data_IF_282715690477
#
_entry.id   IF_282715690477
#
_cell.length_a   1.000
_cell.length_b   1.000
_cell.length_c   1.000
_cell.angle_alpha   90.00
_cell.angle_beta   90.00
_cell.angle_gamma   90.00
#
_symmetry.space_group_name_H-M   'P 1'
#
loop_
_entity.id
_entity.type
_entity.pdbx_description
1 polymer ?
#
# COMPACT_ATOMS: atom_id res chain seq x y z
N UNK A 1 -4.23 -6.27 0.01
CA UNK A 1 -3.04 -7.20 1.04
C UNK A 1 -1.90 -6.30 0.59
N UNK A 2 -1.12 -6.30 -0.61
CA UNK A 2 0.14 -5.81 -1.09
C UNK A 2 0.47 -4.55 0.15
N UNK A 3 -0.89 -3.52 0.21
CA UNK A 3 0.48 -3.06 1.02
C UNK A 3 -0.02 -2.81 2.38
N UNK A 4 -0.56 -3.70 2.96
CA UNK A 4 -0.79 -3.98 4.05
C UNK A 4 0.79 -4.57 4.57
N UNK A 5 0.81 -5.63 3.71
CA UNK A 5 2.45 -6.11 3.50
C UNK A 5 3.36 -4.63 3.39
N UNK A 6 3.24 -3.61 2.64
CA UNK A 6 4.27 -2.76 2.33
C UNK A 6 4.10 -1.11 4.00
N UNK A 7 3.35 -1.91 4.42
CA UNK A 7 3.35 -0.82 5.43
C UNK A 7 3.69 -1.64 7.08
N UNK A 8 4.41 -2.94 6.61
CA UNK A 8 4.34 -4.18 7.65
C UNK A 8 3.88 -4.22 8.38
N UNK A 9 2.56 -5.07 8.14
CA UNK A 9 1.16 -5.40 8.95
C UNK A 9 0.60 -6.52 8.14
N UNK A 10 0.04 -7.31 8.51
CA UNK A 10 -0.33 -8.64 8.34
C UNK A 10 -1.55 -8.35 6.82
N UNK A 11 -1.37 -9.14 6.15
CA UNK A 11 -2.46 -8.42 4.46
C UNK A 11 -3.71 -8.53 4.84
N UNK A 12 -4.52 -9.18 6.36
CA UNK A 12 -5.70 -8.80 6.26
C UNK A 12 -6.11 -7.39 6.74
N UNK A 13 -5.31 -7.08 7.33
CA UNK A 13 -4.94 -5.71 7.40
C UNK A 13 -5.60 -4.21 6.13
N UNK A 14 -4.79 -5.25 5.12
CA UNK A 14 -4.87 -4.31 4.36
C UNK A 14 -6.08 -4.79 3.18
N UNK A 15 -7.06 -5.82 3.72
CA UNK A 15 -8.42 -6.02 3.01
C UNK A 15 -9.05 -4.65 4.03
N UNK A 16 -9.52 -5.19 5.45
CA UNK A 16 -10.11 -3.97 5.64
C UNK A 16 -10.14 -2.61 5.62
N UNK A 17 -8.45 -2.10 5.22
CA UNK A 17 -8.80 -0.40 4.49
C UNK A 17 -9.26 -0.45 3.69
N UNK A 18 -9.19 -1.60 2.34
CA UNK A 18 -10.02 -1.38 1.54
C UNK A 18 -11.43 -1.52 1.42
N UNK A 19 -11.91 -1.87 2.62
CA UNK A 19 -13.60 -1.57 3.10
C UNK A 19 -14.00 -0.63 3.72
N UNK A 20 -13.44 0.01 4.92
CA UNK A 20 -14.01 0.57 6.06
C UNK A 20 -13.84 2.03 5.27
N UNK A 21 -12.56 2.51 4.69
CA UNK A 21 -12.38 4.21 4.12
C UNK A 21 -13.46 4.32 3.45
N UNK A 22 -13.57 3.32 2.24
CA UNK A 22 -14.49 3.17 0.98
C UNK A 22 -15.66 3.22 1.93
N UNK A 23 -16.33 3.01 2.29
CA UNK A 23 -17.44 2.93 3.23
C UNK A 23 -18.10 4.21 3.55
N UNK A 24 -17.32 5.07 4.34
CA UNK A 24 -17.41 5.93 4.78
C UNK A 24 -17.39 7.64 3.78
N UNK A 25 -16.08 7.11 2.58
CA UNK A 25 -16.19 8.17 1.67
C UNK A 25 -17.89 7.86 1.08
N UNK A 26 -17.92 6.76 0.68
CA UNK A 26 -19.22 7.17 -0.31
C UNK A 26 -20.84 8.04 0.69
N UNK A 27 -20.69 7.94 1.67
CA UNK A 27 -21.13 8.97 2.72
C UNK A 27 -20.59 10.51 2.96
N UNK A 28 -19.41 10.70 3.23
CA UNK A 28 -18.83 12.11 3.13
C UNK A 28 -17.91 12.38 2.31
N UNK A 29 -17.82 11.53 1.16
CA UNK A 29 -16.52 12.06 -0.03
C UNK A 29 -17.69 13.38 -1.06
N UNK A 30 -16.92 13.67 -1.61
CA UNK A 30 -17.26 15.13 -2.43
C UNK A 30 -17.09 14.88 -3.98
N UNK A 31 -16.30 14.37 -4.17
CA UNK A 31 -15.13 13.76 -5.54
C UNK A 31 -15.73 12.15 -5.70
N UNK A 32 -16.65 12.45 -6.81
CA UNK A 32 -17.56 10.91 -7.40
C UNK A 32 -16.44 10.02 -8.00
N UNK A 33 -15.49 10.42 -8.26
CA UNK A 33 -14.45 9.49 -9.23
C UNK A 33 -13.27 9.03 -8.64
N UNK A 34 -12.90 9.67 -7.39
CA UNK A 34 -11.99 8.90 -6.95
C UNK A 34 -12.93 7.77 -5.46
N UNK A 35 -12.03 6.71 -5.32
CA UNK A 35 -12.08 5.97 -4.13
C UNK A 35 -11.20 6.24 -3.10
N UNK A 36 -11.42 6.67 -2.36
CA UNK A 36 -10.21 6.20 -1.00
C UNK A 36 -9.52 4.80 -0.51
N UNK A 37 -8.39 4.56 -0.84
CA UNK A 37 -7.65 3.81 -0.18
C UNK A 37 -6.46 4.04 0.47
N UNK A 38 -5.94 2.77 0.22
CA UNK A 38 -4.50 2.44 0.52
C UNK A 38 -3.35 3.24 -0.84
N UNK A 39 -2.34 4.28 -0.30
CA UNK A 39 -1.62 3.91 -1.61
C UNK A 39 -0.20 4.22 -1.25
N UNK A 40 0.68 3.20 -2.33
CA UNK A 40 1.99 2.70 -1.81
C UNK A 40 3.12 3.48 -1.16
N UNK A 41 2.87 4.90 -1.59
CA UNK A 41 3.82 5.76 -1.23
C UNK A 41 3.64 6.00 0.86
N UNK A 42 2.55 5.57 1.06
CA UNK A 42 1.73 6.02 2.24
C UNK A 42 2.07 4.78 3.10
N UNK A 43 2.22 3.67 2.70
CA UNK A 43 2.12 2.04 3.03
C UNK A 43 3.91 2.48 3.55
N UNK A 44 4.58 2.48 2.51
CA UNK A 44 6.13 2.88 2.69
C UNK A 44 6.66 3.77 3.75
N UNK A 45 6.03 5.23 3.57
CA UNK A 45 5.98 5.91 4.78
C UNK A 45 5.49 5.50 6.28
N UNK A 46 4.63 4.47 6.36
CA UNK A 46 4.40 3.68 7.47
C UNK A 46 4.87 3.24 7.89
N UNK A 47 5.67 2.11 7.01
CA UNK A 47 6.33 1.04 7.08
C UNK A 47 7.66 2.06 8.09
N UNK A 48 8.00 2.84 7.99
CA UNK A 48 9.81 3.46 7.88
C UNK A 48 9.16 4.40 9.22
N UNK A 49 8.12 4.62 9.97
CA UNK A 49 7.55 4.80 11.26
C UNK A 49 7.70 3.60 11.93
N UNK A 50 7.31 2.46 11.69
CA UNK A 50 6.92 1.20 12.46
C UNK A 50 8.49 0.36 12.62
N UNK A 51 9.37 0.69 11.35
CA UNK A 51 10.44 -0.15 11.47
C UNK A 51 11.71 0.91 12.73
N UNK A 52 11.42 1.96 12.72
CA UNK A 52 11.94 3.49 13.78
C UNK A 52 11.45 3.17 15.57
N UNK A 53 10.33 2.92 15.07
CA UNK A 53 9.52 2.55 16.99
C UNK A 53 9.61 0.66 17.18
N UNK A 54 10.27 -0.55 16.79
CA UNK A 54 10.38 -1.29 16.49
C UNK A 54 12.00 -1.28 17.41
N UNK A 55 12.65 -0.21 17.04
CA UNK A 55 13.78 -0.34 16.83
C UNK A 55 14.92 0.31 19.00
N UNK A 56 13.56 0.73 18.99
CA UNK A 56 14.17 1.83 20.25
C UNK A 56 13.40 1.07 21.80
N UNK A 57 14.45 -0.51 21.61
CA UNK A 57 15.05 -1.04 23.07
C UNK A 57 13.94 -0.88 24.42
N UNK A 58 12.44 -0.70 24.14
CA UNK A 58 11.50 -0.92 25.13
C UNK A 58 11.05 -2.43 25.22
N UNK A 59 10.91 -2.88 26.45
CA UNK A 59 10.48 -4.66 26.61
C UNK A 59 9.26 -4.26 27.32
N UNK A 60 7.85 -4.63 27.13
CA UNK A 60 7.86 -5.16 25.75
C UNK A 60 7.47 -3.95 24.87
N UNK A 61 8.62 -4.23 23.29
CA UNK A 61 8.23 -2.98 22.00
C UNK A 61 6.32 -3.03 21.43
N UNK A 62 6.33 -2.12 21.24
CA UNK A 62 4.90 -2.20 20.42
C UNK A 62 4.80 -2.86 19.55
N UNK A 63 3.96 -3.68 19.00
CA UNK A 63 3.22 -4.64 17.94
C UNK A 63 3.22 -3.66 16.99
N UNK A 64 3.20 -3.65 15.47
CA UNK A 64 3.44 -3.20 14.05
C UNK A 64 1.86 -2.63 14.12
N UNK A 65 0.99 -3.43 14.65
CA UNK A 65 -0.19 -3.32 14.17
C UNK A 65 -0.72 -1.86 15.33
N UNK A 66 0.18 -2.07 16.33
CA UNK A 66 -0.43 -0.98 17.60
C UNK A 66 0.63 0.31 16.95
N UNK A 67 1.43 0.65 16.17
CA UNK A 67 2.39 1.88 15.66
C UNK A 67 1.49 2.28 14.56
N UNK A 68 1.03 1.27 13.50
CA UNK A 68 0.31 2.03 12.25
C UNK A 68 -0.89 2.50 12.80
N UNK A 69 -2.08 1.90 13.95
CA UNK A 69 -3.14 2.37 14.59
C UNK A 69 -2.68 4.10 14.87
N UNK A 70 -1.43 3.70 15.70
CA UNK A 70 -1.24 5.14 16.45
C UNK A 70 -1.23 6.05 15.18
N UNK A 71 -0.14 6.02 14.30
CA UNK A 71 0.12 7.44 13.33
C UNK A 71 -1.13 7.19 12.16
N UNK A 72 -1.35 6.27 12.13
CA UNK A 72 -3.77 6.32 10.94
C UNK A 72 -4.27 7.23 12.10
N UNK A 73 -4.26 7.04 13.29
CA UNK A 73 -5.13 8.21 13.80
C UNK A 73 -5.02 9.30 14.37
N UNK A 74 -2.76 9.93 14.65
CA UNK A 74 -2.24 10.84 14.63
C UNK A 74 -2.93 11.56 13.24
N UNK A 75 -2.49 10.82 11.50
CA UNK A 75 -3.12 11.29 10.75
C UNK A 75 -4.18 11.97 10.27
N UNK A 76 -5.22 11.22 10.79
CA UNK A 76 -6.86 11.53 10.50
C UNK A 76 -7.08 12.75 11.77
N UNK A 77 -6.61 12.62 12.51
CA UNK A 77 -6.65 13.81 13.24
C UNK A 77 -6.03 14.90 12.79
N UNK A 78 -4.37 15.28 12.54
CA UNK A 78 -4.10 16.50 11.78
C UNK A 78 -5.01 16.58 10.39
N UNK A 79 -5.30 15.63 9.77
CA UNK A 79 -5.99 15.79 8.37
C UNK A 79 -7.34 16.78 8.74
N UNK A 80 -8.28 16.18 9.93
CA UNK A 80 -9.36 16.91 10.82
C UNK A 80 -9.21 18.85 10.86
N UNK A 81 -7.71 18.66 11.25
CA UNK A 81 -7.67 20.13 11.67
C UNK A 81 -7.48 20.78 10.69
N UNK A 82 -6.61 19.97 9.63
CA UNK A 82 -6.52 20.47 8.16
C UNK A 82 -7.50 21.10 7.34
N UNK A 83 -8.68 20.18 7.31
CA UNK A 83 -9.58 20.50 6.71
C UNK A 83 -10.38 21.35 7.80
N UNK A 84 -10.32 21.66 9.09
CA UNK A 84 -11.30 22.87 9.39
C UNK A 84 -10.67 24.10 9.63
N UNK A 85 -9.24 24.16 9.68
CA UNK A 85 -8.73 25.55 9.26
C UNK A 85 -8.60 25.60 7.73
N UNK A 86 -9.46 25.04 6.50
CA UNK A 86 -9.01 25.20 5.37
C UNK A 86 -8.54 25.28 4.72
N UNK A 87 -6.75 24.55 4.86
CA UNK A 87 -5.98 24.46 4.50
C UNK A 87 -5.50 23.51 3.47
N UNK A 88 -7.15 22.99 2.43
CA UNK A 88 -6.87 22.70 1.33
C UNK A 88 -6.64 23.45 0.11
N UNK A 89 -6.20 24.84 0.43
CA UNK A 89 -5.99 26.06 -0.66
C UNK A 89 -4.74 25.72 -0.86
N UNK A 90 -3.76 25.32 0.43
CA UNK A 90 -2.19 24.71 0.26
C UNK A 90 -1.63 23.94 -0.59
N UNK A 91 -2.82 22.97 -0.95
CA UNK A 91 -2.58 22.18 -2.45
C UNK A 91 -2.45 22.57 -3.59
N UNK A 92 -2.96 24.15 -3.83
CA UNK A 92 -3.21 25.21 -4.68
C UNK A 92 -1.25 25.59 -4.77
N UNK A 93 -0.47 25.66 -3.71
CA UNK A 93 0.94 25.57 -3.68
C UNK A 93 1.50 24.45 -4.50
N UNK A 94 0.90 23.44 -4.02
CA UNK A 94 1.85 22.25 -4.95
C UNK A 94 1.40 22.13 -6.32
N UNK A 95 2.38 22.47 -7.63
CA UNK A 95 2.40 22.28 -8.60
C UNK A 95 2.29 20.42 -9.12
N UNK A 96 2.13 20.43 -10.27
CA UNK A 96 1.64 19.26 -11.16
C UNK A 96 3.05 18.76 -10.88
N UNK A 97 4.32 19.39 -11.45
CA UNK A 97 5.22 18.83 -11.52
C UNK A 97 5.85 18.60 -10.01
N UNK A 98 5.86 18.48 -8.67
CA UNK A 98 5.93 18.54 -7.94
C UNK A 98 5.31 16.96 -7.61
N UNK A 99 4.03 16.51 -7.49
CA UNK A 99 3.29 15.59 -7.63
C UNK A 99 3.41 14.76 -8.52
N UNK A 100 3.83 14.89 -9.60
CA UNK A 100 4.64 13.93 -10.88
C UNK A 100 6.09 13.36 -10.54
N UNK A 101 6.65 14.46 -9.84
CA UNK A 101 7.98 14.00 -9.32
C UNK A 101 8.12 13.00 -8.10
N UNK A 102 7.23 13.26 -7.02
CA UNK A 102 6.80 12.76 -6.18
C UNK A 102 6.33 10.89 -6.43
N UNK A 103 5.72 11.04 -7.70
CA UNK A 103 5.18 9.90 -7.72
C UNK A 103 6.08 9.19 -8.69
N UNK A 104 7.05 9.22 -8.97
CA UNK A 104 7.99 8.90 -9.86
C UNK A 104 9.04 8.35 -8.98
N UNK A 105 9.33 9.14 -8.06
CA UNK A 105 10.27 8.79 -7.32
C UNK A 105 9.91 7.83 -6.29
N UNK A 106 8.35 7.34 -5.83
CA UNK A 106 7.64 6.52 -4.96
C UNK A 106 7.66 5.57 -6.18
N UNK A 107 7.45 5.62 -7.20
CA UNK A 107 7.26 4.33 -8.01
C UNK A 107 8.35 3.44 -7.92
N UNK A 108 9.72 4.03 -7.93
CA UNK A 108 10.99 3.85 -8.01
C UNK A 108 11.32 2.95 -6.61
N UNK A 109 10.54 3.74 -5.62
CA UNK A 109 11.19 2.54 -4.31
C UNK A 109 9.55 1.66 -4.21
N UNK A 110 8.58 1.73 -4.83
CA UNK A 110 7.70 0.44 -4.82
C UNK A 110 8.64 -0.65 -5.69
N UNK A 111 8.51 0.07 -7.44
CA UNK A 111 9.52 -1.53 -7.68
C UNK A 111 10.95 -1.90 -7.24
N UNK A 112 11.72 -1.25 -5.97
CA UNK A 112 12.49 -1.90 -5.51
C UNK A 112 12.20 -2.48 -4.65
N UNK A 113 10.78 -2.72 -3.70
CA UNK A 113 10.63 -3.55 -2.92
C UNK A 113 10.12 -4.64 -2.97
N UNK A 114 9.41 -4.24 -4.41
CA UNK A 114 8.84 -5.67 -4.89
C UNK A 114 10.03 -6.50 -5.55
N UNK A 115 11.63 -6.09 -5.90
CA UNK A 115 11.93 -7.25 -6.48
C UNK A 115 12.23 -8.32 -5.71
N UNK A 116 12.40 -8.27 -3.75
CA UNK A 116 12.36 -9.19 -2.91
C UNK A 116 11.58 -10.49 -3.67
N UNK A 117 10.76 -10.42 -3.32
CA UNK A 117 9.25 -11.21 -4.00
C UNK A 117 9.50 -11.66 -5.05
N UNK A 118 9.66 -11.17 -6.35
CA UNK A 118 9.76 -11.30 -7.52
C UNK A 118 10.92 -12.82 -7.64
N UNK A 119 11.79 -11.95 -7.17
CA UNK A 119 13.17 -13.44 -6.60
C UNK A 119 13.32 -14.16 -5.42
N UNK A 120 12.14 -14.11 -5.31
CA UNK A 120 11.63 -15.19 -3.59
C UNK A 120 12.50 -15.38 -2.33
N UNK A 121 13.98 -13.80 -2.53
CA UNK A 121 14.45 -13.87 -1.31
C UNK A 121 14.64 -13.12 -0.54
N UNK A 122 14.48 -13.23 0.88
CA UNK A 122 14.79 -13.05 2.10
C UNK A 122 15.74 -11.81 1.79
N UNK A 123 15.11 -10.34 2.12
CA UNK A 123 15.95 -9.37 2.39
C UNK A 123 15.75 -8.00 3.80
N UNK A 124 16.54 -8.41 4.11
CA UNK A 124 16.37 -7.13 5.72
C UNK A 124 15.44 -5.91 5.60
N UNK A 125 14.57 -5.35 6.18
CA UNK A 125 14.28 -4.42 5.93
C UNK A 125 14.89 -3.60 6.38
N UNK A 126 15.22 -2.24 5.39
CA UNK A 126 16.23 -1.23 6.00
C UNK A 126 15.28 -0.15 5.57
N UNK A 127 15.90 0.74 6.77
CA UNK A 127 15.11 2.21 7.03
C UNK A 127 15.95 3.50 6.61
N UNK A 128 15.52 4.47 6.57
CA UNK A 128 16.05 5.87 6.46
C UNK A 128 16.98 5.54 5.22
N UNK A 129 17.69 7.09 4.82
CA UNK A 129 18.66 7.39 4.20
C UNK A 129 19.53 6.26 3.11
N UNK A 130 19.21 6.34 2.04
CA UNK A 130 20.29 5.35 1.50
C UNK A 130 19.17 3.78 1.59
N UNK A 131 18.50 3.50 1.60
CA UNK A 131 17.29 2.33 1.45
C UNK A 131 17.56 1.39 0.43
N UNK A 132 17.23 2.22 -0.97
CA UNK A 132 17.87 2.03 -2.32
C UNK A 132 18.79 1.08 -2.14
N UNK A 133 19.52 2.24 -2.02
CA UNK A 133 21.13 1.12 -2.29
C UNK A 133 21.23 -0.36 -1.08
N UNK A 134 21.35 0.12 0.12
CA UNK A 134 21.21 -1.19 0.67
C UNK A 134 19.97 -2.05 0.28
N UNK A 135 18.78 -2.48 -0.26
CA UNK A 135 18.80 -3.31 -0.56
C UNK A 135 18.97 -4.03 -1.98
N UNK A 136 19.71 -2.93 -2.67
CA UNK A 136 20.08 -3.81 -3.96
C UNK A 136 21.69 -4.24 -3.93
N UNK A 137 22.30 -3.64 -2.29
CA UNK A 137 23.89 -4.63 -2.38
C UNK A 137 23.32 -5.84 -1.39
N UNK A 138 22.05 -5.86 -0.41
CA UNK A 138 21.27 -7.11 0.00
C UNK A 138 20.53 -8.09 -0.97
N UNK A 139 20.58 -7.96 -2.07
CA UNK A 139 20.07 -8.41 -2.71
C UNK A 139 20.78 -9.11 -3.77
N UNK A 140 22.15 -8.00 -4.16
CA UNK A 140 23.48 -8.43 -4.86
C UNK A 140 24.15 -10.46 -3.86
N UNK A 141 23.79 -9.73 -2.68
CA UNK A 141 24.65 -10.87 -1.65
C UNK A 141 23.75 -12.16 -2.10
N UNK A 142 22.47 -11.95 -1.64
CA UNK A 142 21.92 -12.64 -1.54
C UNK A 142 20.99 -13.82 -2.53
N UNK A 143 21.83 -13.16 -4.46
CA UNK A 143 21.37 -13.27 -5.56
C UNK A 143 21.36 -15.16 -5.58
N UNK A 144 22.19 -16.14 -4.89
CA UNK A 144 22.56 -17.07 -4.33
C UNK A 144 21.34 -18.02 -4.11
N UNK A 145 20.45 -17.00 -3.31
CA UNK A 145 19.02 -18.05 -2.75
C UNK A 145 18.23 -17.80 -3.42
N UNK A 146 18.01 -17.47 -4.96
CA UNK A 146 17.03 -17.11 -5.48
C UNK A 146 16.32 -18.40 -5.65
N UNK A 147 14.84 -18.47 -5.67
CA UNK A 147 13.76 -19.28 -5.79
C UNK A 147 13.56 -19.36 -6.92
N UNK A 148 14.00 -20.16 -8.17
CA UNK A 148 13.98 -20.51 -9.59
C UNK A 148 12.11 -20.77 -10.14
N UNK A 149 11.49 -21.50 -9.06
CA UNK A 149 10.10 -21.29 -9.13
C UNK A 149 9.21 -20.37 -8.97
N UNK A 150 9.57 -19.47 -7.85
CA UNK A 150 9.16 -18.82 -7.60
C UNK A 150 9.64 -17.40 -8.50
N UNK A 151 10.48 -17.23 -9.08
CA UNK A 151 10.69 -16.31 -10.47
C UNK A 151 10.15 -16.68 -11.48
N UNK A 152 9.77 -18.08 -11.99
CA UNK A 152 9.34 -18.73 -13.09
C UNK A 152 7.73 -18.27 -13.17
N UNK A 153 7.18 -18.56 -12.21
CA UNK A 153 5.92 -17.85 -11.88
C UNK A 153 5.82 -16.52 -11.61
N UNK A 154 6.73 -15.46 -11.20
CA UNK A 154 6.73 -13.85 -11.50
C UNK A 154 6.73 -13.33 -12.65
N UNK A 155 7.46 -14.13 -13.54
CA UNK A 155 7.71 -13.95 -14.83
C UNK A 155 6.44 -13.97 -15.70
N UNK A 156 6.15 -15.39 -15.38
CA UNK A 156 5.32 -15.76 -16.09
C UNK A 156 3.33 -15.31 -15.86
N UNK A 157 3.49 -14.47 -14.61
CA UNK A 157 1.72 -13.77 -14.27
C UNK A 157 2.10 -12.67 -14.36
N UNK A 158 3.77 -11.89 -14.85
CA UNK A 158 3.60 -10.49 -15.25
C UNK A 158 3.52 -10.59 -16.97
N UNK A 159 4.23 -11.88 -17.40
CA UNK A 159 3.93 -11.77 -19.15
C UNK A 159 2.19 -11.98 -19.11
N UNK A 160 2.07 -12.94 -18.42
CA UNK A 160 0.50 -12.88 -18.43
C UNK A 160 -0.39 -11.70 -18.27
N UNK A 161 0.18 -10.91 -17.29
CA UNK A 161 -0.69 -9.10 -17.32
C UNK A 161 -0.89 -8.89 -18.52
N UNK A 162 0.68 -8.84 -19.23
CA UNK A 162 1.20 -7.67 -19.99
C UNK A 162 -0.11 -8.07 -21.17
N UNK A 163 0.28 -9.43 -21.46
CA UNK A 163 -0.50 -10.06 -22.64
C UNK A 163 -1.87 -9.59 -22.72
N UNK A 164 -3.09 -9.69 -21.60
CA UNK A 164 -4.26 -9.61 -21.27
C UNK A 164 -4.09 -7.88 -21.49
N UNK A 165 -3.47 -7.39 -21.02
CA UNK A 165 -4.34 -5.80 -20.75
C UNK A 165 -3.18 -5.08 -22.37
N UNK A 166 -2.77 -5.81 -23.06
CA UNK A 166 -2.28 -4.93 -24.40
C UNK A 166 -3.14 -5.47 -25.44
N UNK A 167 -3.27 -7.49 -25.53
CA UNK A 167 -4.44 -7.91 -26.64
C UNK A 167 -6.02 -8.13 -25.90
N UNK A 168 -6.06 -8.64 -24.77
CA UNK A 168 -7.14 -9.35 -24.58
C UNK A 168 -8.09 -7.97 -24.19
N UNK A 169 -7.78 -6.42 -23.43
CA UNK A 169 -8.65 -5.62 -23.35
C UNK A 169 -8.27 -5.06 -24.60
N UNK A 170 -7.94 -4.86 -25.30
CA UNK A 170 -8.37 -3.96 -26.50
C UNK A 170 -9.13 -4.66 -27.62
N UNK A 171 -8.77 -6.13 -27.52
CA UNK A 171 -10.75 -6.53 -28.35
C UNK A 171 -11.47 -6.90 -27.64
N UNK A 172 -11.27 -6.90 -26.34
CA UNK A 172 -12.72 -6.99 -25.27
C UNK A 172 -13.52 -5.58 -25.48
N UNK A 173 -12.94 -4.38 -25.12
CA UNK A 173 -13.32 -3.17 -25.30
C UNK A 173 -14.13 -3.12 -26.79
N UNK A 174 -14.08 -3.80 -27.84
CA UNK A 174 -14.89 -3.93 -28.50
C UNK A 174 -16.20 -4.18 -28.73
N UNK A 175 -16.44 -5.35 -27.90
CA UNK A 175 -17.32 -6.15 -27.75
C UNK A 175 -18.35 -6.07 -25.98
N UNK A 176 -17.23 -5.49 -25.09
CA UNK A 176 -17.74 -4.93 -23.42
C UNK A 176 -17.10 -3.94 -23.40
N UNK A 177 -18.26 -3.24 -22.57
CA UNK A 177 -18.00 -1.97 -22.12
C UNK A 177 -17.05 -1.83 -21.12
N UNK A 178 -17.13 -3.09 -20.38
CA UNK A 178 -16.23 -3.33 -19.03
C UNK A 178 -15.32 -4.27 -19.45
N UNK A 179 -13.90 -3.30 -18.46
CA UNK A 179 -12.82 -3.58 -18.36
C UNK A 179 -12.29 -4.67 -17.20
N UNK A 180 -12.13 -6.07 -18.32
CA UNK A 180 -11.47 -7.15 -17.52
C UNK A 180 -10.66 -7.08 -16.35
N UNK A 181 -11.03 -7.33 -15.12
CA UNK A 181 -10.37 -7.42 -13.97
C UNK A 181 -9.36 -8.51 -14.16
N UNK A 182 -8.43 -8.41 -14.95
CA UNK A 182 -7.20 -8.91 -15.26
C UNK A 182 -6.22 -9.83 -14.10
N UNK A 183 -6.32 -8.43 -12.94
CA UNK A 183 -5.57 -9.07 -11.90
C UNK A 183 -6.40 -9.93 -11.07
N UNK A 184 -7.43 -9.85 -11.32
CA UNK A 184 -8.46 -10.42 -9.97
C UNK A 184 -8.46 -12.11 -10.62
N UNK A 185 -8.55 -12.18 -12.20
CA UNK A 185 -7.96 -13.38 -12.70
C UNK A 185 -7.19 -14.22 -12.86
N UNK A 186 -5.73 -13.20 -12.17
CA UNK A 186 -4.66 -13.88 -12.18
C UNK A 186 -4.45 -14.49 -11.28
N UNK A 187 -4.87 -13.36 -9.87
CA UNK A 187 -4.83 -13.95 -8.02
C UNK A 187 -5.67 -15.35 -8.34
N UNK A 188 -7.15 -15.68 -8.66
CA UNK A 188 -7.78 -16.92 -8.53
C UNK A 188 -7.32 -17.69 -9.49
N UNK A 189 -6.16 -18.02 -10.69
CA UNK A 189 -5.74 -18.90 -11.08
C UNK A 189 -4.59 -19.17 -10.15
N UNK A 190 -3.78 -18.13 -9.78
CA UNK A 190 -2.60 -18.33 -9.17
C UNK A 190 -2.63 -18.99 -7.51
N UNK A 191 -4.12 -18.71 -7.30
CA UNK A 191 -4.61 -19.25 -5.56
C UNK A 191 -4.97 -20.59 -6.42
N UNK A 192 -5.67 -20.86 -6.87
CA UNK A 192 -5.80 -22.94 -7.67
C UNK A 192 -4.83 -23.61 -7.81
N UNK A 193 -3.78 -22.94 -8.84
CA UNK A 193 -2.40 -23.52 -8.95
C UNK A 193 -1.72 -23.81 -8.02
N UNK A 194 -1.56 -22.77 -6.62
CA UNK A 194 -0.98 -22.88 -5.50
C UNK A 194 -1.39 -23.81 -4.75
N UNK A 195 -2.56 -24.17 -4.66
CA UNK A 195 -3.46 -25.19 -4.05
C UNK A 195 -3.02 -26.62 -4.59
N UNK A 196 -3.49 -27.02 -5.58
CA UNK A 196 -3.30 -28.05 -6.23
C UNK A 196 -1.63 -28.43 -6.32
N UNK A 197 -0.60 -27.71 -6.75
CA UNK A 197 0.65 -27.88 -6.82
C UNK A 197 1.69 -27.61 -5.33
N UNK A 198 0.97 -27.82 -4.30
CA UNK A 198 1.88 -27.33 -3.00
C UNK A 198 2.60 -26.21 -2.79
N UNK A 199 2.59 -25.22 -3.47
CA UNK A 199 4.00 -24.54 -4.02
C UNK A 199 4.78 -24.17 -2.84
N UNK A 200 4.04 -23.68 -1.66
CA UNK A 200 4.56 -23.71 -0.28
C UNK A 200 5.51 -25.01 0.25
N UNK A 201 4.92 -25.98 0.51
CA UNK A 201 5.14 -26.84 1.20
C UNK A 201 6.38 -27.85 -0.05
N UNK A 202 6.32 -27.86 -1.32
CA UNK A 202 7.27 -28.90 -2.37
C UNK A 202 8.20 -28.05 -2.62
N UNK A 203 7.79 -26.81 -3.01
CA UNK A 203 9.18 -25.77 -3.84
C UNK A 203 9.75 -24.35 -3.07
N UNK A 204 8.94 -24.62 -2.07
CA UNK A 204 9.43 -23.41 -0.77
C UNK A 204 8.58 -21.73 -1.47
N UNK A 205 7.93 -21.38 -2.38
CA UNK A 205 7.49 -20.46 -2.75
C UNK A 205 7.04 -20.16 -0.94
N UNK A 206 7.01 -18.65 -1.24
CA UNK A 206 6.07 -18.17 0.13
C UNK A 206 4.77 -17.50 -0.82
N UNK A 207 3.92 -18.06 0.51
CA UNK A 207 2.44 -17.61 0.23
C UNK A 207 1.94 -16.86 1.36
N UNK A 208 0.76 -15.85 0.69
CA UNK A 208 0.12 -15.55 1.73
C UNK A 208 0.01 -16.33 3.27
N UNK A 209 -0.11 -17.66 3.33
CA UNK A 209 -0.64 -18.38 4.43
C UNK A 209 0.55 -18.26 5.53
N UNK A 210 1.65 -18.47 4.57
CA UNK A 210 2.93 -18.43 5.45
C UNK A 210 3.23 -17.06 5.72
N UNK A 211 2.62 -15.64 5.43
CA UNK A 211 2.99 -14.41 5.95
C UNK A 211 1.57 -14.05 7.01
N UNK A 212 0.48 -14.72 7.11
CA UNK A 212 -0.29 -14.73 8.19
C UNK A 212 -2.08 -14.94 7.58
N UNK A 213 -2.66 -15.66 8.49
CA UNK A 213 -4.07 -16.64 8.46
C UNK A 213 -5.04 -15.08 8.06
N UNK A 214 -5.84 -15.46 6.96
CA UNK A 214 -6.79 -14.64 6.65
C UNK A 214 -7.80 -15.44 7.50
N UNK A 215 -8.68 -14.91 8.44
CA UNK A 215 -9.92 -14.89 9.37
C UNK A 215 -10.93 -14.69 8.52
N UNK A 216 -12.03 -15.89 8.65
CA UNK A 216 -13.02 -15.58 7.88
C UNK A 216 -14.46 -14.67 8.34
N UNK A 217 -14.69 -13.50 7.63
CA UNK A 217 -15.54 -12.54 8.60
C UNK A 217 -14.85 -11.15 8.44
N UNK A 218 -16.05 -10.61 8.99
CA UNK A 218 -15.57 -8.91 9.59
C UNK A 218 -14.52 -8.92 10.93
N UNK A 219 -13.66 -8.02 10.58
CA UNK A 219 -13.26 -7.98 12.22
C UNK A 219 -14.13 -7.79 13.34
N UNK A 220 -13.94 -9.08 13.97
CA UNK A 220 -14.67 -8.99 15.59
C UNK A 220 -13.63 -7.58 16.61
N UNK A 221 -12.31 -8.08 16.50
CA UNK A 221 -12.01 -7.13 17.44
C UNK A 221 -12.09 -5.89 17.67
N UNK A 222 -12.60 -4.76 18.43
CA UNK A 222 -12.75 -3.61 18.59
C UNK A 222 -10.59 -3.44 18.80
N UNK A 223 -10.07 -3.73 19.11
CA UNK A 223 -8.79 -3.34 19.20
C UNK A 223 -8.25 -2.14 18.58
N UNK A 224 -8.71 -1.65 17.39
CA UNK A 224 -8.86 -0.44 16.09
C UNK A 224 -8.45 0.50 16.85
N UNK A 225 -8.98 1.02 17.99
CA UNK A 225 -9.26 1.98 19.02
C UNK A 225 -7.85 2.23 19.66
N UNK A 226 -7.23 3.59 19.69
CA UNK A 226 -6.12 3.48 20.40
C UNK A 226 -6.24 3.90 21.88
N UNK A 227 -6.97 2.71 22.40
CA UNK A 227 -6.74 3.59 24.01
C UNK A 227 -5.98 2.57 25.29
N UNK A 228 -5.68 2.31 24.71
CA UNK A 228 -3.84 1.30 24.86
C UNK A 228 -3.04 2.42 24.57
N UNK A 229 -3.04 2.92 23.45
CA UNK A 229 -1.64 3.39 22.73
C UNK A 229 -1.53 4.57 22.93
N UNK A 230 -2.43 5.79 23.54
CA UNK A 230 -2.14 6.79 23.99
C UNK A 230 -0.51 7.65 24.87
N UNK A 231 0.62 6.44 24.78
CA UNK A 231 1.53 7.29 24.83
C UNK A 231 2.22 6.94 23.69
N UNK A 232 2.14 6.09 22.42
CA UNK A 232 2.61 6.04 21.64
C UNK A 232 2.35 7.53 20.95
N UNK A 233 1.61 8.26 20.81
CA UNK A 233 0.86 9.46 19.88
C UNK A 233 1.78 10.23 20.00
N UNK A 234 2.21 11.06 20.85
CA UNK A 234 3.18 11.94 20.92
C UNK A 234 4.70 11.54 20.39
N UNK A 235 5.08 9.99 20.32
CA UNK A 235 6.02 9.77 19.90
C UNK A 235 6.10 9.58 18.35
N UNK A 236 4.84 9.34 17.65
CA UNK A 236 4.22 9.05 16.41
C UNK A 236 3.85 10.42 15.66
N UNK A 237 3.41 11.22 16.26
CA UNK A 237 3.04 12.49 16.03
C UNK A 237 3.97 13.39 14.95
N UNK A 238 4.92 13.29 15.23
CA UNK A 238 5.82 14.50 14.25
C UNK A 238 6.45 13.66 12.91
N UNK A 239 6.51 12.47 13.06
CA UNK A 239 6.60 11.47 11.42
C UNK A 239 4.73 11.23 11.20
N UNK A 240 3.90 11.64 11.54
CA UNK A 240 2.68 11.35 10.81
C UNK A 240 2.58 12.84 10.02
N UNK A 241 2.88 13.83 10.65
CA UNK A 241 2.43 15.53 10.03
C UNK A 241 3.15 14.86 8.25
N UNK A 242 4.47 14.75 8.07
CA UNK A 242 4.38 14.67 6.59
C UNK A 242 3.78 13.56 5.51
N UNK A 243 2.93 12.39 6.53
CA UNK A 243 2.08 11.58 5.91
C UNK A 243 0.74 11.79 5.48
N UNK A 244 0.38 12.76 6.79
CA UNK A 244 -0.75 13.55 6.50
C UNK A 244 -0.94 14.69 5.31
N UNK A 245 0.29 15.51 5.31
CA UNK A 245 0.56 16.48 3.87
C UNK A 245 0.20 15.18 3.14
N UNK A 246 1.02 14.56 2.69
CA UNK A 246 1.64 13.63 1.61
C UNK A 246 0.18 13.02 1.03
N UNK A 247 -0.80 12.57 2.17
CA UNK A 247 -2.09 12.20 2.00
C UNK A 247 -2.94 12.64 1.19
N UNK A 248 -3.35 14.09 2.04
CA UNK A 248 -4.22 15.08 1.16
C UNK A 248 -3.50 15.25 -0.28
N UNK A 249 -2.78 15.68 -0.63
CA UNK A 249 -2.04 16.19 -2.20
C UNK A 249 -2.02 15.17 -2.80
N UNK A 250 -1.92 13.65 -2.67
CA UNK A 250 -1.78 12.74 -3.30
C UNK A 250 -4.01 12.68 -3.64
N UNK A 251 -4.23 12.43 -2.53
CA UNK A 251 -6.17 12.59 -2.50
C UNK A 251 -6.93 14.12 -3.30
N UNK A 252 -6.50 15.30 -3.05
CA UNK A 252 -6.69 16.34 -4.23
C UNK A 252 -6.16 16.70 -5.61
N UNK A 253 -5.19 15.92 -5.27
CA UNK A 253 -4.10 15.71 -7.05
C UNK A 253 -4.46 14.67 -7.86
N UNK A 254 -5.42 13.69 -7.25
CA UNK A 254 -6.14 12.63 -8.41
C UNK A 254 -7.49 13.30 -8.63
N UNK A 255 -8.53 14.02 -7.07
CA UNK A 255 -9.47 14.86 -7.16
C UNK A 255 -9.29 15.43 -8.19
N UNK A 256 -8.73 16.89 -8.62
CA UNK A 256 -8.41 17.69 -9.59
C UNK A 256 -8.13 17.41 -10.61
N UNK A 257 -7.36 16.10 -11.27
CA UNK A 257 -7.30 15.59 -12.56
C UNK A 257 -8.14 14.88 -13.14
N UNK A 258 -9.16 13.87 -12.01
CA UNK A 258 -10.42 13.41 -13.07
C UNK A 258 -11.66 14.58 -13.02
N UNK A 259 -11.69 15.60 -11.92
CA UNK A 259 -12.59 16.44 -11.85
C UNK A 259 -12.49 17.39 -13.75
N UNK A 260 -10.89 17.45 -13.90
CA UNK A 260 -10.27 18.23 -15.14
C UNK A 260 -11.14 17.47 -16.30
N UNK A 261 -11.05 16.51 -16.52
CA UNK A 261 -11.44 15.21 -17.27
C UNK A 261 -12.50 14.93 -17.16
N UNK A 262 -13.56 15.36 -16.39
CA UNK A 262 -14.95 14.91 -16.38
C UNK A 262 -15.60 16.64 -16.43
N UNK A 263 -15.07 17.48 -16.07
CA UNK A 263 -15.47 18.62 -16.45
C UNK A 263 -16.38 19.17 -15.26
N UNK A 264 -16.01 18.72 -13.77
CA UNK A 264 -16.87 19.30 -13.18
C UNK A 264 -15.67 20.12 -11.95
N UNK A 265 -16.00 20.57 -11.16
CA UNK A 265 -14.87 21.75 -10.18
C UNK A 265 -14.82 20.80 -8.62
N UNK A 266 -13.32 20.97 -8.50
CA UNK A 266 -13.73 20.08 -7.23
C UNK A 266 -13.59 21.60 -5.85
N UNK A 267 -14.12 21.34 -4.74
CA UNK A 267 -14.31 22.24 -3.56
C UNK A 267 -13.48 22.09 -3.09
N UNK A 268 -12.22 22.62 -2.38
CA UNK A 268 -11.18 22.53 -2.10
C UNK A 268 -11.87 23.42 -0.75
N UNK A 269 -12.48 23.33 -0.05
CA UNK A 269 -12.77 24.45 1.25
C UNK A 269 -11.91 23.41 2.16
#
# INVERSE_FOLDING_TARGET
MAYGMLAGVEPVYGIYTGLWPVLVYVLLGNMPHVSMGTFAVISIMVKSVVDSQAGEGEDPSPSEIEVVTAVTFCVGLIQVVMGLLRLGSLTNLVSDAIISSFTVGASVHVATSQLKHVLGVSVKSHSGAGRIVKIYIDLGRNIGDTNLVTLAISVACVAFIIVCSEVVQKKVKNYCSFPLPTQLVVMAIMTTVSYYLELSSEHGVRTIKDIGEIPLGLPSDPRYFPTSQFSLVPRVLGASLPIAVVSIVIGIGLGSMFADKHGYKVFSH
#
